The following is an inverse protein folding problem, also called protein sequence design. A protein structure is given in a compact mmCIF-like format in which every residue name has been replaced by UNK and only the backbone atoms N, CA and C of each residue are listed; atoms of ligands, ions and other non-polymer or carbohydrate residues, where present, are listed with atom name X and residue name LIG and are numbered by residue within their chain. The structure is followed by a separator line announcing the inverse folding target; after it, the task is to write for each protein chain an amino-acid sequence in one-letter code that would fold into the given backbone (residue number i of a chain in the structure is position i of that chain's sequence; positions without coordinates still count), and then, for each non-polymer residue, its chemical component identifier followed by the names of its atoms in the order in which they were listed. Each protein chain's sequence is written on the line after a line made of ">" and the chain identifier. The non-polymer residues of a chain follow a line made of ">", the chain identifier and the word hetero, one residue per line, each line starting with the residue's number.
data_IF_472850817816
#
_entry.id   IF_472850817816
#
_cell.length_a   1.000
_cell.length_b   1.000
_cell.length_c   1.000
_cell.angle_alpha   90.00
_cell.angle_beta   90.00
_cell.angle_gamma   90.00
#
_symmetry.space_group_name_H-M   'P 1'
#
loop_
_entity.id
_entity.type
_entity.pdbx_description
1 polymer ?
#
# COMPACT_ATOMS: atom_id res chain seq x y z
N UNK A 1 -7.71 16.67 2.58
CA UNK A 1 -7.33 17.92 3.55
C UNK A 1 -6.42 17.94 4.29
N UNK A 2 -5.66 19.04 3.63
CA UNK A 2 -4.42 19.54 3.66
C UNK A 2 -3.75 19.62 5.20
N UNK A 3 -2.83 19.36 5.30
CA UNK A 3 -1.78 19.65 6.82
C UNK A 3 -2.28 20.56 7.68
N UNK A 4 -2.54 20.53 9.01
CA UNK A 4 -2.62 21.54 10.10
C UNK A 4 -1.59 22.45 10.28
N UNK A 5 -1.77 23.65 10.02
CA UNK A 5 -0.76 24.83 10.28
C UNK A 5 -1.22 25.31 11.60
N UNK A 6 -2.56 25.52 11.79
CA UNK A 6 -3.09 26.12 13.13
C UNK A 6 -2.16 25.29 14.33
N UNK A 7 -1.43 26.15 15.09
CA UNK A 7 -0.92 25.99 16.51
C UNK A 7 -2.01 25.46 17.60
N UNK A 8 -2.87 26.11 17.75
CA UNK A 8 -3.81 25.84 18.75
C UNK A 8 -4.32 24.54 18.16
N UNK A 9 -4.73 24.38 17.44
CA UNK A 9 -5.32 23.23 17.02
C UNK A 9 -4.48 21.55 16.75
N UNK A 10 -3.36 22.27 16.66
CA UNK A 10 -1.70 21.02 16.82
C UNK A 10 -1.86 20.81 18.92
N UNK A 11 -1.61 21.88 19.82
CA UNK A 11 -1.58 21.54 20.87
C UNK A 11 -3.22 21.33 21.20
N UNK A 12 -4.59 21.30 21.21
CA UNK A 12 -5.76 20.85 21.47
C UNK A 12 -5.53 18.99 21.02
N UNK A 13 -4.97 18.68 19.48
CA UNK A 13 -4.86 17.34 19.33
C UNK A 13 -4.04 16.67 20.34
N UNK A 14 -2.76 17.15 20.71
CA UNK A 14 -1.35 16.82 21.35
C UNK A 14 -2.02 16.58 22.74
N UNK A 15 -3.63 17.43 23.09
CA UNK A 15 -4.07 16.49 24.70
C UNK A 15 -4.77 15.80 24.12
N UNK A 16 -5.84 15.68 23.36
CA UNK A 16 -6.82 14.86 23.22
C UNK A 16 -6.43 13.56 22.57
N UNK A 17 -5.23 13.28 22.04
CA UNK A 17 -4.71 12.29 21.32
C UNK A 17 -3.69 11.43 21.52
N UNK A 18 -3.60 9.71 21.42
CA UNK A 18 -2.34 9.02 22.41
C UNK A 18 -1.09 9.36 22.01
N UNK A 19 -0.42 9.69 22.86
CA UNK A 19 1.01 10.24 23.12
C UNK A 19 1.83 9.64 21.89
N UNK A 20 1.45 8.38 21.22
CA UNK A 20 2.56 8.14 20.17
C UNK A 20 2.26 8.31 18.78
N UNK A 21 1.00 9.56 18.72
CA UNK A 21 1.12 10.68 17.82
C UNK A 21 1.31 11.49 17.87
N UNK A 22 1.87 11.94 18.61
CA UNK A 22 2.48 13.17 18.86
C UNK A 22 3.47 13.79 18.27
N UNK A 23 4.77 13.38 17.55
CA UNK A 23 5.16 13.52 16.50
C UNK A 23 4.82 13.90 15.17
N UNK A 24 4.24 13.32 15.00
CA UNK A 24 2.77 13.63 13.70
C UNK A 24 1.85 14.08 13.48
N UNK A 25 1.47 14.90 14.75
CA UNK A 25 0.70 15.97 15.11
C UNK A 25 1.15 17.07 14.61
N UNK A 26 3.12 16.86 15.68
CA UNK A 26 3.72 18.04 15.23
C UNK A 26 4.20 18.52 13.75
N UNK A 27 4.37 17.13 13.34
CA UNK A 27 4.60 17.69 11.49
C UNK A 27 3.04 18.31 10.59
N UNK A 28 2.38 18.29 11.91
CA UNK A 28 0.91 18.64 10.89
C UNK A 28 -0.35 17.28 10.61
N UNK A 29 0.45 16.65 10.78
CA UNK A 29 -0.64 15.61 10.54
C UNK A 29 -2.00 15.50 10.76
N UNK A 30 -3.48 15.57 10.67
CA UNK A 30 -4.46 15.58 10.91
C UNK A 30 -4.87 14.01 11.71
N UNK A 31 -4.42 13.08 12.63
CA UNK A 31 -4.39 12.16 13.16
C UNK A 31 -5.66 11.84 13.30
N UNK A 32 -6.06 12.67 14.13
CA UNK A 32 -7.85 12.34 14.26
C UNK A 32 -8.89 12.49 12.64
N UNK A 33 -7.94 12.54 11.73
CA UNK A 33 -8.84 12.34 10.50
C UNK A 33 -8.28 10.79 9.63
N UNK A 34 -7.12 10.81 10.02
CA UNK A 34 -6.68 9.71 9.61
C UNK A 34 -6.82 7.96 10.68
N UNK A 35 -7.32 8.18 11.60
CA UNK A 35 -8.07 7.52 12.52
C UNK A 35 -9.39 7.13 11.62
N UNK A 36 -10.05 7.67 10.77
CA UNK A 36 -11.65 7.28 10.26
C UNK A 36 -11.27 6.73 8.70
N UNK A 37 -10.00 6.52 8.81
CA UNK A 37 -9.58 5.77 6.99
C UNK A 37 -9.20 4.75 7.74
N UNK A 38 -9.68 3.87 6.33
CA UNK A 38 -9.39 2.53 6.19
C UNK A 38 -8.37 2.19 5.27
N UNK A 39 -7.42 1.14 5.06
CA UNK A 39 -6.52 0.64 3.63
C UNK A 39 -6.92 -0.99 4.11
N UNK A 40 -6.72 -1.09 2.71
CA UNK A 40 -6.65 -2.67 1.93
C UNK A 40 -5.09 -3.25 2.10
N UNK A 41 -4.55 -3.73 2.22
CA UNK A 41 -2.78 -4.21 2.14
C UNK A 41 -3.12 -5.70 1.59
N UNK A 42 -2.69 -5.55 0.23
CA UNK A 42 -3.17 -6.97 -0.19
C UNK A 42 -1.51 -7.66 -0.49
N UNK A 43 -1.10 -8.67 -0.10
CA UNK A 43 0.16 -9.21 0.25
C UNK A 43 0.98 -8.86 1.29
N UNK A 44 1.08 -9.63 2.57
CA UNK A 44 1.82 -9.65 3.73
C UNK A 44 3.12 -10.30 3.39
N UNK A 45 4.01 -10.01 2.06
CA UNK A 45 5.55 -9.86 2.21
C UNK A 45 6.25 -8.92 2.90
N UNK A 46 7.38 -8.74 1.92
CA UNK A 46 8.38 -7.94 2.72
C UNK A 46 7.82 -6.31 2.20
N UNK A 47 7.21 -6.14 1.23
CA UNK A 47 6.30 -4.81 1.15
C UNK A 47 5.25 -4.55 2.05
N UNK A 48 4.32 -5.52 2.12
CA UNK A 48 3.47 -5.80 2.54
C UNK A 48 3.58 -5.07 4.03
N UNK A 49 4.29 -6.14 4.74
CA UNK A 49 4.70 -6.13 6.40
C UNK A 49 4.90 -4.00 6.60
N UNK A 50 5.95 -3.46 5.63
CA UNK A 50 6.35 -2.58 6.02
C UNK A 50 5.36 -1.39 5.40
N UNK A 51 4.30 -1.44 4.59
CA UNK A 51 3.21 -0.78 4.35
C UNK A 51 2.02 -0.71 5.54
N UNK A 52 2.02 -1.81 6.27
CA UNK A 52 0.87 -2.41 6.90
C UNK A 52 1.21 -1.76 8.64
N UNK A 53 2.49 -1.72 8.79
CA UNK A 53 3.62 -0.92 10.13
C UNK A 53 3.12 -0.03 9.62
N UNK A 54 3.55 0.98 8.92
CA UNK A 54 4.47 2.41 8.41
C UNK A 54 2.47 2.73 8.94
N UNK A 55 1.66 2.39 8.00
CA UNK A 55 -0.14 2.81 7.99
C UNK A 55 -0.43 2.72 9.52
N UNK A 56 -0.02 2.07 10.26
CA UNK A 56 -0.83 1.71 11.50
C UNK A 56 0.38 2.96 12.57
N UNK A 57 1.79 2.95 12.33
CA UNK A 57 2.16 3.75 12.84
C UNK A 57 1.71 5.34 12.72
N UNK A 58 1.53 5.22 11.43
CA UNK A 58 1.19 7.00 11.05
C UNK A 58 -0.67 6.78 11.72
N UNK A 59 -1.08 6.42 11.87
CA UNK A 59 -2.69 6.53 12.49
C UNK A 59 -3.81 5.99 12.07
N UNK A 60 -3.70 5.01 11.15
CA UNK A 60 -5.02 4.98 10.07
C UNK A 60 -6.15 3.97 11.26
N UNK A 61 -7.38 4.12 11.02
CA UNK A 61 -7.99 3.69 11.58
C UNK A 61 -8.84 2.02 11.76
N UNK A 62 -8.55 1.69 10.49
CA UNK A 62 -8.69 0.52 9.47
C UNK A 62 -7.66 -0.24 8.62
N UNK A 63 -7.38 -1.19 9.01
CA UNK A 63 -6.43 -2.31 8.23
C UNK A 63 -6.91 -3.79 7.78
N UNK A 64 -6.98 -3.79 6.64
CA UNK A 64 -7.44 -5.27 6.20
C UNK A 64 -6.33 -5.92 5.60
N UNK A 65 -5.96 -7.10 6.10
CA UNK A 65 -4.84 -7.42 5.15
C UNK A 65 -4.96 -8.64 4.99
N UNK A 66 -4.44 -9.55 3.36
CA UNK A 66 -5.15 -10.52 2.71
C UNK A 66 -4.01 -11.05 2.21
N UNK A 67 -3.39 -12.35 2.75
CA UNK A 67 -2.55 -12.81 2.26
C UNK A 67 -2.49 -14.48 2.05
N UNK A 68 -2.07 -15.18 0.99
CA UNK A 68 -2.12 -16.86 0.65
C UNK A 68 -1.57 -17.45 1.56
N UNK A 69 -0.13 -17.05 1.59
CA UNK A 69 0.84 -17.79 2.11
C UNK A 69 1.40 -17.83 3.78
N UNK A 70 2.12 -19.01 4.02
CA UNK A 70 2.44 -19.01 5.94
C UNK A 70 3.76 -18.63 5.70
N UNK A 71 3.95 -17.97 6.92
CA UNK A 71 5.31 -17.72 7.45
C UNK A 71 6.59 -18.78 7.07
N UNK A 72 7.72 -18.43 6.17
CA UNK A 72 8.66 -19.62 5.84
C UNK A 72 10.00 -19.07 6.69
N UNK A 73 10.94 -19.68 6.89
CA UNK A 73 12.62 -19.35 7.46
C UNK A 73 13.57 -18.56 5.99
N UNK A 74 12.82 -18.45 4.75
CA UNK A 74 13.38 -17.90 3.34
C UNK A 74 12.66 -16.51 3.66
N UNK A 75 11.57 -15.88 4.55
CA UNK A 75 10.90 -14.41 5.16
C UNK A 75 11.59 -13.92 5.99
N UNK A 76 12.99 -14.50 6.69
CA UNK A 76 13.83 -13.45 7.75
C UNK A 76 15.07 -12.55 7.20
N UNK A 77 14.90 -12.84 5.98
CA UNK A 77 16.04 -12.07 4.62
C UNK A 77 15.61 -10.42 4.64
N UNK A 78 14.54 -9.96 4.90
CA UNK A 78 13.48 -9.26 4.79
C UNK A 78 12.48 -8.71 6.84
N UNK A 79 12.08 -7.78 6.59
CA UNK A 79 11.61 -7.27 8.05
C UNK A 79 9.82 -8.14 8.08
N UNK A 80 9.86 -8.58 9.43
CA UNK A 80 8.24 -8.61 10.15
C UNK A 80 8.09 -10.03 10.54
N UNK A 81 8.29 -10.65 10.33
CA UNK A 81 8.39 -12.32 10.85
C UNK A 81 9.00 -12.75 11.58
N UNK A 82 9.19 -13.74 12.68
CA UNK A 82 10.24 -14.05 13.61
C UNK A 82 10.46 -15.95 13.34
N UNK A 83 10.78 -16.28 14.34
CA UNK A 83 10.58 -17.54 14.16
C UNK A 83 9.21 -18.46 14.82
N UNK A 84 9.23 -17.46 15.82
CA UNK A 84 7.87 -18.04 16.96
C UNK A 84 6.92 -17.74 15.62
N UNK A 85 6.95 -16.66 14.39
CA UNK A 85 5.73 -16.93 13.39
C UNK A 85 5.69 -18.13 12.64
N UNK A 86 6.53 -18.77 12.21
CA UNK A 86 6.69 -19.81 11.83
C UNK A 86 5.06 -20.70 11.31
N UNK A 87 5.25 -20.94 10.24
CA UNK A 87 3.57 -21.86 10.04
C UNK A 87 2.06 -20.97 10.01
N UNK A 88 2.53 -20.15 10.65
CA UNK A 88 1.45 -18.93 10.80
C UNK A 88 0.79 -18.63 9.19
N UNK A 89 -0.04 -18.32 8.59
CA UNK A 89 -0.54 -17.52 7.93
C UNK A 89 -0.43 -16.11 8.18
N UNK A 90 0.48 -15.52 6.91
CA UNK A 90 1.27 -14.23 7.46
C UNK A 90 0.42 -12.94 7.25
N UNK A 91 -0.86 -12.73 7.10
CA UNK A 91 -1.72 -12.02 7.53
C UNK A 91 -2.21 -12.19 8.55
N UNK A 92 -2.26 -12.79 9.52
CA UNK A 92 -2.77 -13.18 10.66
C UNK A 92 -1.60 -12.94 11.48
N UNK A 93 -0.44 -13.12 11.28
CA UNK A 93 1.04 -12.84 11.74
C UNK A 93 1.09 -11.67 11.96
N UNK A 94 1.06 -10.70 10.67
CA UNK A 94 1.16 -9.45 10.47
C UNK A 94 -0.04 -8.90 11.51
N UNK A 95 -1.14 -9.03 11.60
CA UNK A 95 -2.47 -8.45 11.98
C UNK A 95 -2.12 -8.83 13.75
N UNK A 96 -1.65 -9.80 14.16
CA UNK A 96 -1.31 -10.04 15.72
C UNK A 96 -0.44 -8.45 16.27
N UNK A 97 0.73 -8.64 14.81
CA UNK A 97 1.81 -7.49 15.37
C UNK A 97 1.60 -6.15 15.41
N UNK A 98 0.41 -6.10 14.29
CA UNK A 98 0.14 -4.08 14.41
C UNK A 98 -1.08 -4.11 15.25
N UNK A 99 -1.37 -5.13 16.01
CA UNK A 99 -2.94 -5.02 17.53
C UNK A 99 -1.66 -4.81 18.38
N UNK A 100 -0.61 -5.79 17.98
CA UNK A 100 0.46 -5.06 19.62
C UNK A 100 0.62 -3.89 19.88
N UNK A 101 1.34 -3.68 18.86
CA UNK A 101 1.88 -1.95 18.12
C UNK A 101 0.62 -1.31 18.41
N UNK A 102 -0.77 -1.25 18.20
CA UNK A 102 -1.25 -0.13 18.56
C UNK A 102 -2.69 -0.41 19.60
N UNK A 103 -3.09 -1.45 20.27
CA UNK A 103 -4.01 -1.40 20.93
C UNK A 103 -3.68 -2.06 22.16
N UNK A 104 -2.73 -1.02 22.72
CA UNK A 104 -2.07 -1.55 24.39
C UNK A 104 -3.31 -0.88 25.06
N UNK A 105 -3.27 -1.36 26.49
CA UNK A 105 -3.87 -1.42 27.46
C UNK A 105 -4.06 -0.13 27.49
N UNK A 106 -2.65 0.83 28.05
CA UNK A 106 -2.53 2.04 28.23
C UNK A 106 -3.10 3.41 26.75
N UNK A 107 -3.67 2.74 26.23
CA UNK A 107 -4.52 3.47 24.85
C UNK A 107 -6.05 3.33 25.11
N UNK A 108 -7.01 4.29 25.21
CA UNK A 108 -8.24 4.14 24.88
C UNK A 108 -8.70 3.43 24.12
N UNK A 109 -10.14 2.24 24.32
CA UNK A 109 -10.11 1.40 23.19
C UNK A 109 -11.01 2.13 21.96
N UNK A 110 -11.36 3.69 22.27
CA UNK A 110 -11.64 4.10 20.75
C UNK A 110 -10.56 4.54 19.67
N UNK A 111 -9.41 4.70 20.51
CA UNK A 111 -8.36 5.30 19.69
C UNK A 111 -7.72 3.83 18.55
N UNK A 112 -8.10 2.39 19.65
CA UNK A 112 -7.24 0.92 19.04
C UNK A 112 -8.02 1.16 17.28
N UNK A 113 -6.54 0.63 16.82
CA UNK A 113 -7.11 -0.25 14.94
C UNK A 113 -7.46 -1.07 15.00
N UNK A 114 -8.34 -1.28 13.76
CA UNK A 114 -9.55 -2.42 13.69
C UNK A 114 -8.52 -3.25 12.60
N UNK A 115 -7.85 -4.27 12.66
CA UNK A 115 -6.96 -5.12 11.90
C UNK A 115 -8.01 -6.09 11.50
N UNK A 116 -8.38 -6.59 10.22
CA UNK A 116 -8.79 -7.55 9.64
C UNK A 116 -7.96 -8.24 8.70
N UNK A 117 -7.83 -9.94 9.01
CA UNK A 117 -6.56 -10.69 8.63
C UNK A 117 -7.49 -11.76 7.84
N UNK A 118 -7.34 -12.04 6.54
CA UNK A 118 -7.66 -13.07 5.72
C UNK A 118 -6.86 -13.58 4.98
N UNK A 119 -6.87 -15.08 5.16
CA UNK A 119 -5.79 -16.15 4.72
C UNK A 119 -5.83 -16.54 3.37
N UNK A 120 -6.38 -15.68 2.45
CA UNK A 120 -6.71 -16.28 1.22
C UNK A 120 -5.76 -15.81 -0.33
N UNK A 121 -6.24 -16.97 -1.27
CA UNK A 121 -6.01 -15.51 -2.54
C UNK A 121 -6.77 -15.18 -3.00
N UNK A 122 -6.78 -14.08 -3.63
CA UNK A 122 -7.28 -13.27 -4.25
C UNK A 122 -7.85 -12.85 -5.56
N UNK A 123 -7.46 -14.34 -6.20
CA UNK A 123 -7.56 -14.54 -7.73
C UNK A 123 -8.92 -15.01 -7.73
N UNK A 124 -9.91 -14.76 -7.89
CA UNK A 124 -11.41 -14.98 -8.39
C UNK A 124 -11.99 -15.30 -6.90
N UNK A 125 -11.28 -14.78 -5.82
CA UNK A 125 -11.91 -14.66 -4.20
C UNK A 125 -13.09 -13.84 -4.18
N UNK A 126 -14.58 -14.32 -4.09
CA UNK A 126 -15.12 -13.25 -4.49
C UNK A 126 -15.64 -12.56 -2.89
N UNK A 127 -14.87 -12.16 -2.17
CA UNK A 127 -14.77 -11.11 -1.03
C UNK A 127 -14.25 -10.05 -1.42
N UNK A 128 -13.20 -9.94 -2.73
CA UNK A 128 -12.47 -9.44 -3.06
C UNK A 128 -12.92 -7.68 -3.44
N UNK A 129 -14.23 -8.10 -3.71
CA UNK A 129 -14.33 -6.70 -4.30
C UNK A 129 -15.40 -5.88 -2.82
N UNK A 130 -15.91 -6.62 -2.36
CA UNK A 130 -16.94 -6.29 -0.94
C UNK A 130 -15.32 -5.47 -0.14
N UNK A 131 -14.22 -5.97 0.01
CA UNK A 131 -13.25 -5.48 0.73
C UNK A 131 -12.56 -4.21 0.44
N UNK A 132 -12.79 -4.11 -0.97
CA UNK A 132 -12.07 -3.21 -1.84
C UNK A 132 -12.83 -1.68 -2.19
N UNK A 133 -14.68 -2.11 -1.49
CA UNK A 133 -15.53 -1.25 -1.55
C UNK A 133 -15.79 -0.57 -0.64
N UNK A 134 -15.21 -1.18 0.75
CA UNK A 134 -15.31 -0.55 2.21
C UNK A 134 -14.40 -0.07 2.87
N UNK A 135 -12.50 -0.02 1.72
CA UNK A 135 -11.66 0.76 2.52
C UNK A 135 -11.90 2.37 1.64
N UNK A 136 -10.97 2.99 2.02
CA UNK A 136 -10.48 4.05 1.30
C UNK A 136 -9.54 4.23 0.28
N UNK A 137 -8.65 3.34 0.35
CA UNK A 137 -7.59 2.89 -0.41
C UNK A 137 -7.13 1.20 -0.40
N UNK A 138 -6.13 1.21 -1.32
CA UNK A 138 -5.60 -0.32 -1.72
C UNK A 138 -4.32 0.23 -1.76
N UNK A 139 -3.74 -0.80 -1.14
CA UNK A 139 -2.13 -0.85 -1.63
C UNK A 139 -1.92 -2.45 -2.13
N UNK A 140 -1.42 -2.70 -3.14
CA UNK A 140 -0.85 -3.47 -3.58
C UNK A 140 0.46 -4.01 -3.66
N UNK A 141 1.15 -5.25 -3.24
CA UNK A 141 2.64 -5.89 -2.49
C UNK A 141 2.57 -7.12 -2.87
N UNK A 142 1.69 -7.55 -3.81
CA UNK A 142 1.85 -8.88 -4.59
C UNK A 142 2.78 -8.83 -5.27
N UNK A 143 3.79 -10.16 -5.98
CA UNK A 143 4.21 -10.50 -7.20
C UNK A 143 3.78 -10.55 -8.42
N UNK A 144 3.04 -11.42 -8.30
CA UNK A 144 1.58 -11.88 -9.46
C UNK A 144 0.80 -10.54 -10.19
N UNK A 145 1.21 -11.02 -11.56
CA UNK A 145 0.55 -9.95 -12.36
C UNK A 145 -1.11 -9.98 -12.31
N UNK A 146 -1.58 -11.20 -12.62
CA UNK A 146 -2.93 -11.67 -12.55
C UNK A 146 -3.49 -10.94 -11.76
N UNK A 147 -2.70 -11.31 -10.29
CA UNK A 147 -3.70 -10.81 -8.83
C UNK A 147 -3.65 -9.24 -8.78
N UNK A 148 -2.42 -8.51 -9.81
CA UNK A 148 -2.51 -7.00 -9.94
C UNK A 148 -3.59 -6.27 -10.93
N UNK A 149 -3.91 -7.04 -11.73
CA UNK A 149 -4.87 -6.90 -12.92
C UNK A 149 -6.20 -7.25 -12.67
N UNK A 150 -6.40 -8.48 -11.46
CA UNK A 150 -8.05 -8.41 -10.59
C UNK A 150 -8.19 -6.87 -9.67
N UNK A 151 -7.22 -6.79 -8.60
CA UNK A 151 -7.13 -5.74 -7.73
C UNK A 151 -7.62 -4.25 -8.93
N UNK A 152 -6.99 -4.21 -9.78
CA UNK A 152 -7.24 -2.93 -10.77
C UNK A 152 -8.63 -3.00 -11.35
N UNK A 153 -9.08 -4.17 -11.97
CA UNK A 153 -10.34 -4.58 -12.06
C UNK A 153 -11.46 -2.93 -11.22
N UNK A 154 -11.33 -4.02 -9.97
CA UNK A 154 -11.79 -3.69 -9.17
C UNK A 154 -12.15 -2.39 -8.27
N UNK A 155 -11.10 -2.02 -8.33
CA UNK A 155 -10.54 -0.52 -7.93
C UNK A 155 -10.69 0.52 -8.70
N UNK A 156 -11.28 0.60 -10.55
CA UNK A 156 -11.34 1.11 -11.53
C UNK A 156 -13.33 0.81 -11.02
N UNK A 157 -13.30 -0.04 -11.09
CA UNK A 157 -14.98 0.02 -11.10
C UNK A 157 -16.03 0.50 -9.83
N UNK A 158 -14.62 0.59 -8.93
CA UNK A 158 -15.46 1.35 -6.90
C UNK A 158 -15.23 2.45 -6.91
N UNK A 159 -13.79 3.41 -7.86
CA UNK A 159 -13.24 4.30 -8.05
C UNK A 159 -11.97 4.72 -6.96
N UNK A 160 -11.58 3.51 -6.75
CA UNK A 160 -11.09 3.78 -5.21
C UNK A 160 -9.62 3.70 -5.84
N UNK A 161 -8.80 4.73 -5.08
CA UNK A 161 -7.00 4.71 -4.99
C UNK A 161 -6.35 3.75 -4.95
N UNK A 162 -5.16 3.41 -5.34
CA UNK A 162 -4.60 1.80 -5.15
C UNK A 162 -3.01 2.56 -5.48
N UNK A 163 -2.30 1.87 -4.73
CA UNK A 163 -0.64 2.60 -4.70
C UNK A 163 -0.47 1.06 -5.02
N UNK A 164 0.63 0.35 -5.82
CA UNK A 164 1.41 -0.92 -6.21
C UNK A 164 2.67 -0.31 -6.27
N UNK A 165 3.20 -1.60 -5.68
CA UNK A 165 5.00 -1.66 -5.17
C UNK A 165 5.61 -2.80 -6.10
N UNK A 166 6.19 -2.31 -6.26
CA UNK A 166 7.27 -3.71 -7.31
C UNK A 166 8.74 -4.10 -7.09
N UNK A 167 9.37 -4.80 -6.36
CA UNK A 167 10.86 -4.50 -7.06
C UNK A 167 11.16 -5.74 -8.10
N UNK A 168 12.52 -5.16 -8.71
CA UNK A 168 13.30 -6.33 -10.06
C UNK A 168 13.26 -7.48 -9.61
N UNK A 169 13.54 -8.14 -10.44
CA UNK A 169 14.27 -9.47 -10.31
C UNK A 169 15.58 -9.36 -9.70
N UNK A 170 16.28 -8.48 -10.03
CA UNK A 170 17.47 -8.44 -9.23
C UNK A 170 17.41 -8.02 -7.61
N UNK A 171 16.41 -7.18 -7.49
CA UNK A 171 16.17 -7.14 -5.71
C UNK A 171 16.85 -5.42 -5.47
N UNK A 172 17.15 -5.23 -6.13
CA UNK A 172 17.90 -3.78 -6.65
C UNK A 172 17.61 -2.55 -6.85
N UNK A 173 16.81 -3.00 -7.64
CA UNK A 173 15.25 -1.53 -8.24
C UNK A 173 14.08 -1.92 -7.84
N UNK A 174 13.70 -0.77 -8.01
CA UNK A 174 11.87 -1.16 -7.96
C UNK A 174 11.28 -0.05 -8.35
N UNK A 175 9.69 0.14 -7.99
CA UNK A 175 8.64 0.93 -8.70
C UNK A 175 7.76 0.91 -7.97
N UNK A 176 6.93 2.44 -7.69
CA UNK A 176 5.80 2.51 -6.95
C UNK A 176 4.87 3.47 -8.18
N UNK A 177 3.97 2.40 -8.38
CA UNK A 177 2.50 2.90 -8.79
C UNK A 177 1.39 3.63 -8.39
N UNK A 178 1.48 4.90 -8.62
CA UNK A 178 0.05 5.73 -7.76
C UNK A 178 -1.51 6.01 -8.80
N UNK A 179 -2.35 5.23 -8.97
CA UNK A 179 -3.35 5.06 -9.27
C UNK A 179 -4.67 5.37 -8.95
N UNK A 180 -4.96 6.11 -9.70
CA UNK A 180 -5.89 6.92 -9.19
C UNK A 180 -7.19 6.92 -10.38
N UNK A 181 -8.32 6.61 -9.93
CA UNK A 181 -9.17 6.00 -11.14
C UNK A 181 -9.75 7.26 -12.09
N UNK A 182 -9.34 7.18 -13.76
CA UNK A 182 -9.45 8.37 -14.37
C UNK A 182 -9.00 9.18 -14.30
N UNK A 183 -7.85 9.58 -13.25
CA UNK A 183 -7.08 10.40 -13.71
C UNK A 183 -5.66 10.21 -13.82
N UNK A 184 -4.87 8.90 -13.47
CA UNK A 184 -3.84 8.72 -13.75
C UNK A 184 -4.20 7.11 -14.65
N UNK A 185 -2.89 6.60 -15.24
CA UNK A 185 -2.70 5.46 -15.76
C UNK A 185 -3.48 4.63 -14.83
N UNK A 186 -4.02 2.88 -15.58
CA UNK A 186 -4.48 1.93 -14.77
C UNK A 186 -3.31 0.93 -14.45
N UNK A 187 -3.26 -0.37 -13.71
CA UNK A 187 -2.25 -1.13 -14.13
C UNK A 187 -2.17 -1.53 -15.57
N UNK A 188 -3.32 -1.98 -15.96
CA UNK A 188 -3.48 -2.38 -17.84
C UNK A 188 -3.25 -0.90 -18.72
N UNK A 189 -3.05 -0.04 -18.15
CA UNK A 189 -2.26 1.33 -18.94
C UNK A 189 -1.03 0.77 -19.20
N UNK A 190 -0.17 0.24 -18.44
CA UNK A 190 1.05 -0.02 -17.97
C UNK A 190 1.49 -1.70 -18.62
N UNK A 191 0.68 -2.90 -18.36
CA UNK A 191 0.70 -4.22 -18.51
C UNK A 191 0.12 -4.97 -19.48
N UNK A 192 -1.41 -3.90 -19.93
CA UNK A 192 -2.08 -4.96 -20.70
C UNK A 192 -1.88 -5.44 -21.88
N UNK A 193 -2.40 -6.25 -22.68
CA UNK A 193 -2.00 -6.67 -23.94
C UNK A 193 -1.62 -5.88 -24.94
N UNK A 194 -1.90 -4.61 -24.98
CA UNK A 194 -1.44 -3.36 -25.73
C UNK A 194 -0.87 -2.03 -24.95
N UNK A 195 -0.22 -2.73 -24.14
CA UNK A 195 0.52 -1.75 -22.94
C UNK A 195 1.64 -1.09 -23.82
N UNK A 196 1.84 0.40 -23.41
CA UNK A 196 3.46 0.99 -23.24
C UNK A 196 4.82 -0.19 -23.24
N UNK A 197 4.92 -0.96 -22.17
CA UNK A 197 5.78 -1.68 -21.73
C UNK A 197 5.53 -3.00 -22.66
N UNK A 198 6.24 -3.75 -23.95
CA UNK A 198 6.17 -4.76 -24.68
C UNK A 198 5.75 -5.81 -23.53
N UNK A 199 5.01 -6.78 -24.15
CA UNK A 199 4.87 -8.04 -23.60
C UNK A 199 5.96 -9.31 -23.21
N UNK A 200 6.71 -8.58 -24.10
CA UNK A 200 8.14 -9.21 -23.90
C UNK A 200 9.50 -9.17 -22.60
N UNK A 201 8.99 -8.49 -22.05
CA UNK A 201 9.38 -8.15 -20.82
C UNK A 201 8.48 -8.57 -19.65
N UNK A 202 7.41 -8.66 -19.60
CA UNK A 202 6.35 -9.43 -18.21
C UNK A 202 6.69 -10.54 -17.90
N UNK A 203 7.94 -11.69 -18.43
CA UNK A 203 7.54 -13.07 -17.98
C UNK A 203 8.64 -12.93 -17.21
N UNK A 204 9.59 -11.43 -16.83
CA UNK A 204 10.58 -11.23 -15.72
C UNK A 204 10.13 -10.21 -14.88
N UNK A 205 8.92 -9.51 -14.81
CA UNK A 205 8.12 -8.38 -13.71
C UNK A 205 7.23 -9.51 -13.73
N UNK A 206 7.36 -9.94 -12.03
CA UNK A 206 6.34 -10.91 -10.95
C UNK A 206 6.76 -12.22 -10.43
N UNK A 207 8.27 -12.13 -10.90
CA UNK A 207 8.91 -13.43 -10.24
C UNK A 207 9.99 -12.47 -9.53
N UNK A 208 10.52 -12.39 -8.21
CA UNK A 208 11.18 -11.70 -7.39
C UNK A 208 12.33 -12.81 -6.42
N UNK A 209 13.30 -13.42 -7.27
CA UNK A 209 14.30 -14.43 -7.21
C UNK A 209 15.01 -13.82 -5.99
N UNK A 210 15.28 -12.61 -6.23
CA UNK A 210 15.73 -11.41 -4.90
C UNK A 210 14.70 -10.80 -4.50
N UNK A 211 15.09 -10.41 -2.95
CA UNK A 211 14.14 -9.89 -2.20
C UNK A 211 14.96 -9.25 -1.10
N UNK A 212 15.67 -8.07 -1.44
CA UNK A 212 16.44 -6.83 -0.88
C UNK A 212 15.88 -6.32 0.75
N UNK A 213 16.16 -6.60 1.50
CA UNK A 213 15.26 -5.31 2.60
C UNK A 213 15.66 -3.68 2.48
N UNK A 214 16.63 -3.24 2.13
CA UNK A 214 16.83 -2.29 1.80
C UNK A 214 15.69 -1.64 0.59
N UNK A 215 15.71 -2.42 -0.76
CA UNK A 215 14.89 -2.14 -1.92
C UNK A 215 13.60 -1.87 -0.88
N UNK A 216 12.96 -2.97 -0.19
CA UNK A 216 11.67 -2.83 0.25
C UNK A 216 11.29 -1.76 1.00
N UNK A 217 12.07 -1.59 1.69
CA UNK A 217 12.09 -0.32 2.82
C UNK A 217 11.54 1.02 1.89
N UNK A 218 12.51 0.97 0.83
CA UNK A 218 12.43 2.22 0.26
C UNK A 218 11.07 2.37 -0.34
N UNK A 219 10.56 0.61 -1.24
CA UNK A 219 9.60 1.21 -1.94
C UNK A 219 8.30 1.04 -0.94
N UNK A 220 7.90 0.54 0.13
CA UNK A 220 6.95 0.20 0.77
C UNK A 220 6.97 2.02 1.29
N UNK A 221 7.70 2.62 1.59
CA UNK A 221 7.62 3.81 2.77
C UNK A 221 7.33 4.86 1.09
N UNK A 222 7.60 4.96 -0.24
CA UNK A 222 7.13 5.85 -1.30
C UNK A 222 5.51 5.62 -1.66
N UNK A 223 5.29 3.89 -1.10
CA UNK A 223 3.93 3.35 -1.84
C UNK A 223 2.74 4.13 -0.13
N UNK A 224 3.78 4.29 1.12
CA UNK A 224 2.88 4.96 2.10
C UNK A 224 2.51 6.47 2.13
N UNK A 225 3.76 6.83 1.48
CA UNK A 225 4.00 8.22 1.56
C UNK A 225 2.75 9.09 0.18
N UNK A 226 2.44 8.14 -0.86
CA UNK A 226 1.75 8.19 -1.98
C UNK A 226 0.54 8.32 -1.31
N UNK A 227 -0.08 7.02 -0.79
CA UNK A 227 -1.02 6.86 0.06
C UNK A 227 -1.44 8.37 0.98
N UNK A 228 -0.56 8.33 2.06
CA UNK A 228 -0.89 10.04 2.82
C UNK A 228 -1.23 11.04 2.16
N UNK A 229 -0.60 10.97 1.24
CA UNK A 229 -0.38 12.52 0.19
C UNK A 229 -2.39 12.01 -0.14
N UNK A 230 -2.61 11.06 -0.81
CA UNK A 230 -4.35 10.97 -1.25
C UNK A 230 -4.89 11.06 -0.16
N UNK A 231 -4.58 10.41 0.62
CA UNK A 231 -5.92 10.19 2.00
C UNK A 231 -6.00 11.75 2.74
N UNK A 232 -5.16 12.27 3.28
CA UNK A 232 -5.14 13.51 3.89
C UNK A 232 -4.66 14.73 2.67
N UNK A 233 -4.68 14.70 1.30
CA UNK A 233 -4.84 15.62 0.33
C UNK A 233 -3.74 16.60 0.09
N UNK A 234 -2.50 16.25 0.54
CA UNK A 234 -1.20 17.33 0.52
C UNK A 234 -0.23 17.00 -0.33
N UNK A 235 0.57 17.93 -0.54
CA UNK A 235 1.68 17.26 -1.36
C UNK A 235 1.42 16.92 -2.98
N UNK A 236 2.43 16.65 -3.38
CA UNK A 236 2.51 16.29 -5.20
C UNK A 236 2.07 14.69 -5.18
N UNK A 237 1.25 14.30 -5.69
CA UNK A 237 1.24 12.69 -6.34
C UNK A 237 1.82 12.39 -7.37
N UNK A 238 2.63 11.65 -7.58
CA UNK A 238 3.56 11.05 -8.97
C UNK A 238 2.53 9.65 -9.07
N UNK A 239 2.59 9.55 -10.53
CA UNK A 239 1.80 8.35 -11.48
C UNK A 239 3.04 7.24 -11.25
N UNK A 240 3.90 7.58 -11.01
CA UNK A 240 5.01 6.87 -11.14
C UNK A 240 5.99 6.71 -10.64
N UNK A 241 6.89 6.16 -9.54
CA UNK A 241 8.04 6.71 -8.81
C UNK A 241 8.97 5.35 -9.43
N UNK A 242 10.35 5.58 -9.74
CA UNK A 242 10.88 4.29 -9.83
C UNK A 242 12.39 4.55 -9.32
N UNK A 243 12.99 3.61 -8.54
CA UNK A 243 13.85 3.71 -7.57
C UNK A 243 15.10 2.85 -8.08
N UNK A 244 16.18 3.15 -8.46
CA UNK A 244 17.30 2.43 -8.70
C UNK A 244 18.53 2.04 -7.54
N UNK A 245 19.14 1.41 -7.54
CA UNK A 245 20.32 0.99 -6.07
C UNK A 245 21.23 0.39 -7.03
N UNK A 246 21.14 -0.41 -8.14
CA UNK A 246 22.58 -1.10 -8.73
C UNK A 246 23.00 -0.07 -9.14
N UNK A 247 22.48 1.03 -10.21
CA UNK A 247 23.35 1.87 -10.89
C UNK A 247 23.55 3.44 -9.98
N UNK A 248 23.32 3.20 -8.80
CA UNK A 248 23.85 5.11 -7.97
C UNK A 248 22.15 4.90 -6.74
N UNK A 249 21.97 6.23 -6.18
CA UNK A 249 20.81 5.60 -5.29
C UNK A 249 19.66 7.06 -6.25
N UNK A 250 19.27 6.36 -7.36
CA UNK A 250 18.68 7.57 -8.10
C UNK A 250 16.97 7.16 -7.50
N UNK A 251 15.82 8.00 -7.46
CA UNK A 251 14.82 8.11 -7.37
C UNK A 251 14.39 9.47 -8.55
N UNK A 252 13.78 8.52 -9.42
CA UNK A 252 13.09 9.17 -10.55
C UNK A 252 11.38 9.14 -10.21
N UNK A 253 11.11 10.39 -10.82
CA UNK A 253 9.15 10.80 -10.61
C UNK A 253 8.85 10.51 -12.17
N UNK A 254 8.10 10.74 -13.00
CA UNK A 254 7.00 10.75 -13.80
C UNK A 254 5.62 11.28 -13.26
N UNK A 255 5.27 12.31 -14.14
CA UNK A 255 4.66 12.97 -13.40
C UNK A 255 3.70 13.45 -15.05
N UNK A 256 2.40 13.97 -15.18
CA UNK A 256 1.47 14.30 -16.25
C UNK A 256 1.17 13.47 -17.53
N UNK A 257 1.64 11.76 -16.15
CA UNK A 257 0.81 10.36 -17.33
C UNK A 257 -0.57 10.56 -17.42
N UNK A 258 -1.29 10.13 -18.82
CA UNK A 258 -2.36 10.20 -19.05
C UNK A 258 -2.47 8.66 -19.41
N UNK A 259 -4.08 8.22 -18.95
CA UNK A 259 -4.78 7.31 -19.37
C UNK A 259 -4.17 6.59 -20.84
N UNK A 260 -4.22 5.67 -21.39
CA UNK A 260 -3.98 5.30 -22.99
C UNK A 260 -5.28 5.36 -22.82
N UNK A 261 -5.58 5.77 -24.64
CA UNK A 261 -6.75 6.08 -25.23
C UNK A 261 -7.32 4.64 -25.35
N UNK A 262 -7.05 3.74 -25.57
CA UNK A 262 -7.33 2.71 -26.12
C UNK A 262 -7.76 1.61 -24.75
N UNK A 263 -6.99 1.90 -23.47
CA UNK A 263 -7.53 0.69 -22.28
C UNK A 263 -8.53 0.71 -21.96
N UNK A 264 -9.08 -0.80 -22.06
CA UNK A 264 -10.36 -1.32 -21.95
C UNK A 264 -11.23 -1.09 -20.73
N UNK A 265 -9.88 -0.99 -19.47
CA UNK A 265 -10.09 -0.59 -18.17
C UNK A 265 -10.72 0.52 -17.87
N UNK A 266 -10.11 1.69 -18.53
CA UNK A 266 -11.03 3.17 -18.82
C UNK A 266 -12.05 3.65 -19.56
N UNK A 267 -12.00 3.02 -20.82
CA UNK A 267 -12.69 2.94 -21.39
C UNK A 267 -14.27 2.53 -21.12
N UNK A 268 -14.27 0.76 -20.07
CA UNK A 268 -15.27 0.77 -18.89
C UNK A 268 -15.70 1.73 -18.27
N UNK A 269 -14.89 2.02 -17.71
CA UNK A 269 -15.44 2.37 -16.25
C UNK A 269 -15.13 3.96 -16.22
N UNK A 270 -14.76 5.16 -16.92
CA UNK A 270 -14.29 6.44 -16.92
C UNK A 270 -14.81 7.15 -18.23
N UNK A 271 -15.47 6.16 -19.43
CA UNK A 271 -15.68 6.82 -20.53
C UNK A 271 -17.36 7.01 -20.27
N UNK A 272 -18.12 7.04 -19.03
CA UNK A 272 -19.44 7.00 -19.03
C UNK A 272 -19.92 8.72 -18.78
#
# INVERSE_FOLDING_TARGET
>A
MPLIKNKEEKKRLLRELPLMFSRLIIAGIPVNRFLKKKALVIGAGGLGVIVAETLARTGIGGLYIVDRDVVREENFNRLGFSREDIGKPKAVALAEKIKALRNADTIDKKYHINVMAFHADIIGWSKLESLIKDVDIVFTCVDNAIARSEVNYFIMKHKKPMIDGATSYSGFNGTVMTIIPCKTPCYECYYGSRSLIKVNNIERIGYCDASLATTMNIIASLQVDQGLKILLGYGKIYPMIKVYLDSGVEIMTQENLKPRKDCVVHRRFCNG
#
